data_IF_479030374890
#
_entry.id   IF_479030374890
#
_cell.length_a   1.000
_cell.length_b   1.000
_cell.length_c   1.000
_cell.angle_alpha   90.00
_cell.angle_beta   90.00
_cell.angle_gamma   90.00
#
_symmetry.space_group_name_H-M   'P 1'
#
loop_
_entity.id
_entity.type
_entity.pdbx_description
1 polymer ?
#
# COMPACT_ATOMS: atom_id res chain seq x y z
N UNK A 1 -10.10 42.19 18.69
CA UNK A 1 -10.47 41.16 19.87
C UNK A 1 -11.41 40.22 19.42
N UNK A 2 -11.13 39.05 19.17
CA UNK A 2 -9.90 37.69 19.33
C UNK A 2 -10.33 36.72 18.45
N UNK A 3 -8.92 36.05 17.84
CA UNK A 3 -9.00 34.32 17.44
C UNK A 3 -9.89 34.00 16.61
N UNK A 4 -10.59 33.27 15.71
CA UNK A 4 -9.00 32.29 15.26
C UNK A 4 -9.94 31.18 14.71
N UNK A 5 -10.95 31.16 14.52
CA UNK A 5 -11.32 29.60 13.96
C UNK A 5 -10.46 29.01 12.82
N UNK A 6 -8.93 28.20 13.50
CA UNK A 6 -8.37 26.86 12.67
C UNK A 6 -9.28 26.31 11.16
N UNK A 7 -8.89 26.90 10.64
CA UNK A 7 -9.62 25.86 9.04
C UNK A 7 -9.55 24.72 9.46
N UNK A 8 -10.55 23.72 10.06
CA UNK A 8 -10.52 22.74 10.44
C UNK A 8 -9.96 21.93 8.55
N UNK A 9 -8.63 21.15 8.77
CA UNK A 9 -8.25 20.48 7.43
C UNK A 9 -9.24 19.59 6.69
N UNK A 10 -9.17 20.04 5.57
CA UNK A 10 -10.57 19.20 4.56
C UNK A 10 -10.05 17.76 4.46
N UNK A 11 -11.20 16.86 4.74
CA UNK A 11 -10.65 15.41 5.35
C UNK A 11 -9.28 14.82 4.26
N UNK A 12 -9.45 15.15 3.07
CA UNK A 12 -8.17 14.56 1.94
C UNK A 12 -6.89 15.45 2.51
N UNK A 13 -7.21 16.77 3.03
CA UNK A 13 -6.07 17.47 3.24
C UNK A 13 -5.39 16.53 4.74
N UNK A 14 -6.72 16.45 5.89
CA UNK A 14 -5.90 15.32 7.04
C UNK A 14 -4.84 14.68 6.47
N UNK A 15 -5.84 12.96 5.63
CA UNK A 15 -5.64 11.89 5.01
C UNK A 15 -3.62 12.12 4.57
N UNK A 16 -3.75 12.97 3.72
CA UNK A 16 -2.31 13.43 2.97
C UNK A 16 -1.06 13.82 4.05
N UNK A 17 -1.33 14.71 4.67
CA UNK A 17 -0.60 15.03 6.20
C UNK A 17 -0.44 14.14 6.89
N UNK A 18 -1.14 12.88 7.41
CA UNK A 18 -0.85 12.14 8.08
C UNK A 18 -0.42 10.80 7.19
N UNK A 19 -0.87 10.40 6.43
CA UNK A 19 0.25 9.56 4.93
C UNK A 19 1.73 10.23 4.47
N UNK A 20 1.71 11.77 5.30
CA UNK A 20 3.53 12.23 4.94
C UNK A 20 4.36 11.86 6.04
N UNK A 21 3.60 11.58 7.74
CA UNK A 21 3.87 11.36 8.92
C UNK A 21 4.81 9.77 8.69
N UNK A 22 3.23 9.40 8.45
CA UNK A 22 3.67 7.69 7.87
C UNK A 22 5.16 7.53 7.15
N UNK A 23 5.04 7.83 6.28
CA UNK A 23 6.45 7.98 4.77
C UNK A 23 7.42 8.90 5.45
N UNK A 24 7.60 9.61 6.36
CA UNK A 24 8.79 10.00 6.82
C UNK A 24 9.48 9.30 8.01
N UNK A 25 8.39 8.10 8.74
CA UNK A 25 8.83 6.99 9.71
C UNK A 25 9.52 6.01 8.97
N UNK A 26 8.52 5.82 7.81
CA UNK A 26 9.36 4.43 6.89
C UNK A 26 10.41 5.04 6.02
N UNK A 27 10.80 6.26 5.22
CA UNK A 27 12.21 6.89 5.21
C UNK A 27 12.88 6.68 6.11
N UNK A 28 12.43 6.82 7.34
CA UNK A 28 13.73 6.42 8.57
C UNK A 28 14.20 5.05 8.48
N UNK A 29 13.53 3.78 8.00
CA UNK A 29 13.69 2.33 8.17
C UNK A 29 14.79 2.25 7.80
N UNK A 30 15.44 1.13 8.45
CA UNK A 30 16.93 0.50 7.54
C UNK A 30 17.10 0.38 6.45
N UNK A 31 15.80 -0.34 5.67
CA UNK A 31 15.58 -0.51 4.35
C UNK A 31 15.77 0.59 3.78
N UNK A 32 14.83 1.67 3.84
CA UNK A 32 14.74 2.85 3.16
C UNK A 32 16.27 3.59 3.26
N UNK A 33 16.74 3.82 4.35
CA UNK A 33 18.06 4.09 4.36
C UNK A 33 19.30 3.39 3.79
N UNK A 34 19.12 2.42 3.80
CA UNK A 34 19.87 0.98 2.99
C UNK A 34 19.54 1.33 1.14
N UNK A 35 18.84 1.74 0.42
CA UNK A 35 18.50 2.07 -0.33
C UNK A 35 19.20 3.38 -0.87
N UNK A 36 19.18 4.68 -0.33
CA UNK A 36 19.73 5.95 -0.59
C UNK A 36 20.81 5.71 0.09
N UNK A 37 21.53 4.77 0.52
CA UNK A 37 22.88 4.98 0.65
C UNK A 37 23.46 3.71 -0.30
N UNK A 38 22.93 2.95 -1.20
CA UNK A 38 23.21 2.05 -2.25
C UNK A 38 23.75 0.98 -1.55
N UNK A 39 23.25 0.62 -0.13
CA UNK A 39 24.05 -0.57 0.49
C UNK A 39 23.22 -1.90 0.97
N UNK A 40 22.10 -1.74 -0.10
CA UNK A 40 20.56 -2.91 0.11
C UNK A 40 21.40 -3.85 -0.57
N UNK A 41 21.11 -4.98 -0.05
CA UNK A 41 21.85 -6.58 -0.62
C UNK A 41 20.31 -6.30 -1.87
N UNK A 42 21.30 -7.56 -2.89
CA UNK A 42 20.26 -8.48 -3.73
C UNK A 42 18.85 -9.14 -3.13
N UNK A 43 19.45 -9.99 -2.35
CA UNK A 43 18.82 -11.24 -1.32
C UNK A 43 17.49 -10.08 -0.38
N UNK A 44 17.69 -9.18 0.04
CA UNK A 44 17.12 -8.65 1.19
C UNK A 44 15.83 -7.36 0.10
N UNK A 45 16.77 -7.09 -1.01
CA UNK A 45 16.07 -6.41 -1.75
C UNK A 45 14.61 -7.52 -2.73
N UNK A 46 14.82 -8.44 -3.04
CA UNK A 46 14.05 -9.86 -3.50
C UNK A 46 13.27 -9.95 -2.24
N UNK A 47 13.48 -10.15 -1.31
CA UNK A 47 12.38 -10.41 0.31
C UNK A 47 11.45 -8.93 -0.04
N UNK A 48 11.98 -7.56 -0.34
CA UNK A 48 10.96 -6.61 -0.11
C UNK A 48 10.12 -7.11 -1.12
N UNK A 49 10.35 -6.63 -2.15
CA UNK A 49 9.59 -7.10 -3.60
C UNK A 49 8.65 -8.31 -3.39
N UNK A 50 8.77 -9.13 -2.85
CA UNK A 50 8.05 -10.38 -2.46
C UNK A 50 7.07 -10.26 -1.58
N UNK A 51 7.18 -9.66 -0.64
CA UNK A 51 6.65 -9.15 0.63
C UNK A 51 6.00 -8.34 0.18
N UNK A 52 6.12 -6.82 -0.63
CA UNK A 52 4.99 -6.46 -1.22
C UNK A 52 3.93 -6.76 -1.99
N UNK A 53 4.23 -7.69 -2.77
CA UNK A 53 3.43 -8.74 -3.63
C UNK A 53 1.81 -8.72 -3.62
N UNK A 54 1.82 -9.17 -2.26
CA UNK A 54 0.59 -9.51 -1.80
C UNK A 54 -0.47 -8.19 -1.58
N UNK A 55 0.28 -7.12 -0.90
CA UNK A 55 -0.27 -5.51 -1.01
C UNK A 55 -0.85 -4.83 -2.68
N UNK A 56 0.26 -5.32 -3.38
CA UNK A 56 -0.20 -4.74 -4.83
C UNK A 56 -1.91 -5.31 -5.58
N UNK A 57 -1.51 -7.21 -5.04
CA UNK A 57 -2.67 -8.51 -5.33
C UNK A 57 -3.85 -7.26 -4.77
N UNK A 58 -3.70 -7.58 -3.47
CA UNK A 58 -4.69 -7.00 -2.25
C UNK A 58 -5.39 -5.48 -2.63
N UNK A 59 -4.77 -4.70 -2.91
CA UNK A 59 -4.97 -3.21 -3.78
C UNK A 59 -6.28 -3.86 -4.88
N UNK A 60 -5.67 -4.48 -6.05
CA UNK A 60 -6.50 -4.64 -7.47
C UNK A 60 -7.39 -5.32 -6.85
N UNK A 61 -7.24 -6.64 -5.63
CA UNK A 61 -8.59 -6.91 -5.76
C UNK A 61 -9.40 -6.43 -4.57
N UNK A 62 -9.42 -5.58 -3.82
CA UNK A 62 -9.90 -4.77 -3.12
C UNK A 62 -10.85 -3.83 -4.50
N UNK A 63 -10.29 -2.96 -4.94
CA UNK A 63 -10.62 -1.71 -6.00
C UNK A 63 -12.18 -2.66 -6.51
N UNK A 64 -11.65 -3.92 -7.11
CA UNK A 64 -12.43 -4.41 -7.70
C UNK A 64 -13.76 -5.16 -7.25
N UNK A 65 -13.90 -5.49 -5.92
CA UNK A 65 -15.09 -5.64 -4.82
C UNK A 65 -15.47 -4.13 -4.48
N UNK A 66 -14.65 -3.29 -4.16
CA UNK A 66 -15.28 -2.27 -3.77
C UNK A 66 -16.68 -1.24 -4.76
N UNK A 67 -16.38 -1.65 -6.13
CA UNK A 67 -17.58 -1.45 -6.86
C UNK A 67 -18.69 -1.76 -7.00
N UNK A 68 -18.82 -2.34 -6.11
CA UNK A 68 -20.42 -2.63 -5.85
C UNK A 68 -20.59 -1.68 -4.68
N UNK A 69 -19.83 -1.18 -3.81
CA UNK A 69 -20.02 0.11 -2.98
C UNK A 69 -20.64 1.45 -3.63
N UNK A 70 -20.41 1.83 -4.86
CA UNK A 70 -20.11 3.44 -5.46
C UNK A 70 -21.74 3.34 -5.84
N UNK A 71 -22.98 3.86 -5.11
CA UNK A 71 -23.74 4.05 -5.12
C UNK A 71 -24.06 4.65 -6.51
N UNK A 72 -23.65 5.26 -7.48
CA UNK A 72 -23.41 6.06 -8.74
C UNK A 72 -23.09 5.08 -10.02
N UNK A 73 -22.67 3.83 -9.29
CA UNK A 73 -22.40 3.02 -10.73
C UNK A 73 -23.19 2.47 -11.78
N UNK A 74 -24.49 3.29 -11.92
CA UNK A 74 -25.71 3.56 -12.39
C UNK A 74 -25.81 5.09 -13.86
N UNK A 75 -24.75 5.89 -13.25
CA UNK A 75 -24.09 7.02 -13.82
C UNK A 75 -22.94 6.39 -14.61
N UNK A 76 -23.33 6.68 -16.23
CA UNK A 76 -22.43 6.51 -17.25
C UNK A 76 -20.88 6.74 -17.08
N UNK A 77 -20.57 7.84 -16.57
CA UNK A 77 -18.88 8.52 -16.38
C UNK A 77 -18.19 7.78 -15.47
N UNK A 78 -18.97 7.43 -14.34
CA UNK A 78 -17.91 7.03 -12.92
C UNK A 78 -17.49 5.72 -13.93
N UNK A 79 -18.49 5.11 -14.61
CA UNK A 79 -18.17 3.62 -14.88
C UNK A 79 -16.60 3.37 -15.56
N UNK A 80 -16.93 4.59 -16.62
CA UNK A 80 -15.90 4.43 -17.83
C UNK A 80 -14.39 5.13 -16.42
N UNK A 81 -14.24 5.46 -15.92
CA UNK A 81 -13.37 6.07 -14.73
C UNK A 81 -13.01 4.80 -14.03
N UNK A 82 -14.06 4.23 -13.44
CA UNK A 82 -13.84 2.29 -12.84
C UNK A 82 -13.05 1.92 -13.36
N UNK A 83 -13.24 1.46 -14.59
CA UNK A 83 -13.17 0.74 -15.94
C UNK A 83 -11.45 0.82 -15.88
N UNK A 84 -11.02 2.50 -16.06
CA UNK A 84 -9.51 3.01 -16.36
C UNK A 84 -8.79 2.76 -15.14
N UNK A 85 -9.50 2.89 -14.19
CA UNK A 85 -9.07 2.33 -12.71
C UNK A 85 -8.38 0.81 -12.55
N UNK A 86 -9.34 0.24 -13.08
CA UNK A 86 -9.11 -1.40 -12.99
C UNK A 86 -8.10 -1.79 -13.73
N UNK A 87 -8.43 -1.03 -15.07
CA UNK A 87 -7.07 -1.54 -15.81
C UNK A 87 -5.62 -0.97 -15.70
N UNK A 88 -5.41 -0.24 -15.09
CA UNK A 88 -4.46 0.60 -14.68
C UNK A 88 -3.82 -0.20 -13.23
N UNK A 89 -4.64 -0.59 -12.90
CA UNK A 89 -4.20 -1.78 -11.56
C UNK A 89 -3.95 -2.89 -11.87
N UNK A 90 -4.96 -4.03 -12.98
CA UNK A 90 -4.36 -5.26 -13.76
C UNK A 90 -2.67 -4.67 -14.68
N UNK A 91 -2.59 -3.54 -14.97
CA UNK A 91 -1.30 -3.33 -15.62
C UNK A 91 -0.06 -3.35 -14.17
N UNK A 92 -0.53 -2.69 -13.15
CA UNK A 92 0.36 -2.85 -12.37
C UNK A 92 0.87 -4.30 -12.07
N UNK A 93 -0.32 -5.08 -11.64
CA UNK A 93 -0.45 -6.96 -11.43
C UNK A 93 1.16 -6.88 -12.57
N UNK A 94 0.65 -6.74 -13.87
CA UNK A 94 1.51 -7.12 -14.82
C UNK A 94 2.82 -6.79 -15.10
N UNK A 95 2.90 -5.54 -14.39
CA UNK A 95 4.51 -5.04 -13.92
C UNK A 95 5.12 -5.64 -12.61
N UNK A 96 4.28 -6.15 -11.58
CA UNK A 96 4.71 -6.58 -10.87
C UNK A 96 5.53 -8.24 -10.61
N UNK A 97 4.24 -8.70 -11.63
CA UNK A 97 4.96 -10.14 -11.88
C UNK A 97 6.15 -10.00 -12.93
N UNK A 98 6.57 -9.24 -13.90
CA UNK A 98 7.37 -9.25 -14.46
C UNK A 98 8.70 -8.85 -13.87
N UNK A 99 8.64 -7.80 -13.05
CA UNK A 99 9.74 -7.18 -12.06
C UNK A 99 10.24 -8.67 -11.49
N UNK A 100 9.28 -9.26 -10.52
CA UNK A 100 9.61 -10.90 -10.17
C UNK A 100 10.50 -11.55 -10.55
N UNK A 101 9.88 -11.80 -12.00
CA UNK A 101 10.69 -12.68 -13.14
C UNK A 101 12.00 -12.43 -13.21
N UNK A 102 12.36 -11.16 -13.72
CA UNK A 102 13.42 -10.34 -13.80
C UNK A 102 14.43 -10.27 -12.56
N UNK A 103 14.30 -10.30 -11.52
CA UNK A 103 14.51 -10.97 -10.39
C UNK A 103 14.80 -12.47 -9.88
N UNK A 104 14.29 -13.20 -10.38
CA UNK A 104 14.46 -14.71 -10.09
C UNK A 104 13.39 -15.16 -9.04
N UNK A 105 11.99 -14.59 -9.03
CA UNK A 105 11.12 -14.98 -7.83
C UNK A 105 10.46 -15.58 -8.47
N UNK A 106 9.84 -16.48 -7.73
CA UNK A 106 8.67 -17.65 -8.59
C UNK A 106 7.19 -16.63 -8.18
N UNK A 107 6.72 -15.98 -8.81
CA UNK A 107 5.56 -14.99 -8.06
C UNK A 107 4.60 -16.10 -8.19
N UNK A 108 4.31 -17.25 -9.15
CA UNK A 108 3.18 -18.17 -8.89
C UNK A 108 3.05 -18.90 -7.44
N UNK A 109 4.36 -19.34 -7.22
CA UNK A 109 4.13 -20.06 -6.41
C UNK A 109 4.28 -19.10 -5.50
N UNK A 110 4.31 -18.13 -4.78
CA UNK A 110 4.59 -17.16 -3.31
C UNK A 110 2.84 -17.23 -3.77
N UNK A 111 2.38 -16.75 -4.42
CA UNK A 111 0.68 -16.22 -4.76
C UNK A 111 0.05 -17.65 -4.51
N UNK A 112 0.27 -18.71 -4.65
CA UNK A 112 -0.17 -19.96 -4.37
C UNK A 112 0.03 -20.45 -2.55
N UNK A 113 1.11 -20.11 -2.29
CA UNK A 113 1.45 -20.42 -0.85
C UNK A 113 0.86 -19.65 0.13
N UNK A 114 0.27 -18.03 -0.18
CA UNK A 114 -0.48 -17.27 0.20
C UNK A 114 -1.65 -18.00 0.19
N UNK A 115 -2.38 -18.04 -1.12
CA UNK A 115 -3.76 -18.59 -0.99
C UNK A 115 -4.13 -19.88 -0.18
N UNK A 116 -3.15 -20.57 -0.08
CA UNK A 116 -3.16 -22.34 0.67
C UNK A 116 -3.38 -21.61 1.74
N UNK A 117 -2.25 -20.45 2.37
CA UNK A 117 -2.31 -20.36 3.48
C UNK A 117 -3.88 -19.31 4.63
N UNK A 118 -4.09 -18.60 3.33
CA UNK A 118 -5.30 -17.94 3.53
C UNK A 118 -6.53 -18.80 3.55
N UNK A 119 -6.50 -20.16 3.24
CA UNK A 119 -8.01 -20.73 3.44
C UNK A 119 -7.62 -21.23 4.50
N UNK A 120 -6.82 -21.57 5.24
CA UNK A 120 -6.44 -22.78 6.68
C UNK A 120 -7.40 -22.05 7.57
N UNK A 121 -7.97 -20.40 7.32
CA UNK A 121 -8.51 -19.51 8.19
C UNK A 121 -9.96 -19.44 7.74
N UNK A 122 -11.50 -19.56 8.41
CA UNK A 122 -12.52 -18.44 8.09
C UNK A 122 -12.26 -17.42 8.24
N UNK A 123 -12.74 -16.48 7.73
CA UNK A 123 -13.43 -14.44 7.70
C UNK A 123 -13.34 -14.55 9.14
N UNK A 124 -13.98 -14.72 10.41
CA UNK A 124 -13.87 -14.59 11.45
C UNK A 124 -12.43 -14.58 12.32
N UNK A 125 -11.73 -15.62 11.69
CA UNK A 125 -10.06 -15.98 12.18
C UNK A 125 -9.07 -14.54 11.36
N UNK A 126 -9.43 -14.61 10.26
CA UNK A 126 -9.02 -13.76 9.59
C UNK A 126 -9.33 -12.07 10.53
N UNK A 127 -9.71 -11.71 10.45
CA UNK A 127 -10.66 -10.41 10.97
C UNK A 127 -9.68 -10.49 12.53
N UNK A 128 -10.04 -11.49 13.12
CA UNK A 128 -9.42 -11.16 15.25
C UNK A 128 -7.92 -11.53 14.77
N UNK A 129 -7.29 -11.63 13.86
CA UNK A 129 -5.72 -12.11 13.83
C UNK A 129 -5.34 -10.57 13.17
N UNK A 130 -6.05 -9.99 12.24
CA UNK A 130 -6.01 -8.13 11.79
C UNK A 130 -5.83 -7.71 12.80
N UNK A 131 -6.92 -7.50 13.49
CA UNK A 131 -7.35 -6.92 14.64
C UNK A 131 -6.07 -7.17 15.75
N UNK A 132 -5.67 -8.00 16.08
CA UNK A 132 -4.54 -8.58 16.98
C UNK A 132 -3.10 -7.62 15.99
N UNK A 133 -3.27 -7.79 14.87
CA UNK A 133 -2.00 -6.91 14.36
C UNK A 133 -2.18 -5.42 14.90
N UNK A 134 -3.31 -4.98 13.86
CA UNK A 134 -3.30 -3.19 14.09
C UNK A 134 -3.42 -2.95 15.86
N UNK A 135 -3.63 -3.63 16.55
CA UNK A 135 -3.61 -3.38 18.32
C UNK A 135 -2.46 -3.30 18.66
N UNK A 136 -1.46 -4.24 18.02
CA UNK A 136 0.06 -4.28 18.31
C UNK A 136 0.67 -2.95 17.43
N UNK A 137 0.03 -2.61 16.48
CA UNK A 137 0.85 -1.25 15.75
C UNK A 137 0.51 -0.28 16.10
N UNK A 138 -0.90 -0.25 16.61
CA UNK A 138 -1.52 1.24 17.36
C UNK A 138 -0.47 1.38 18.67
N UNK A 139 -0.17 0.37 19.07
CA UNK A 139 0.45 0.53 20.44
C UNK A 139 2.21 1.11 19.97
N UNK A 140 2.41 0.36 19.49
CA UNK A 140 3.88 0.50 17.97
C UNK A 140 4.43 -0.16 17.37
N UNK A 141 3.94 0.34 16.24
CA UNK A 141 4.15 -0.08 14.89
C UNK A 141 5.82 -0.91 14.68
N UNK A 142 6.40 -0.48 15.41
CA UNK A 142 8.12 -1.29 15.16
C UNK A 142 7.87 -2.81 16.11
N UNK A 143 6.40 -2.70 16.64
CA UNK A 143 6.24 -4.25 16.71
C UNK A 143 5.79 -5.13 15.77
N UNK A 144 6.47 -5.45 14.58
CA UNK A 144 6.36 -6.03 13.24
C UNK A 144 5.61 -7.72 13.39
N UNK A 145 5.79 -8.24 14.80
CA UNK A 145 5.71 -9.66 14.87
C UNK A 145 4.70 -9.83 16.18
N UNK A 146 3.20 -9.84 15.90
CA UNK A 146 2.92 -9.55 17.16
C UNK A 146 2.28 -11.28 17.70
N UNK A 147 3.13 -12.21 16.64
CA UNK A 147 2.26 -13.52 17.31
C UNK A 147 1.04 -14.14 16.69
N UNK A 148 0.34 -13.51 16.01
CA UNK A 148 -1.17 -13.49 15.42
C UNK A 148 -1.90 -14.04 14.17
N UNK A 149 -0.96 -13.72 13.34
CA UNK A 149 -0.72 -15.16 12.05
C UNK A 149 0.17 -16.47 12.70
N UNK A 150 -0.49 -17.39 12.53
CA UNK A 150 0.65 -18.45 13.17
C UNK A 150 1.20 -19.04 11.50
N UNK A 151 2.79 -19.40 12.04
CA UNK A 151 3.17 -19.25 10.47
C UNK A 151 3.15 -18.85 9.40
N UNK A 152 3.80 -17.76 9.49
CA UNK A 152 2.76 -16.50 8.56
C UNK A 152 3.77 -16.56 7.31
N UNK A 153 3.57 -16.62 6.09
CA UNK A 153 4.24 -16.78 4.76
C UNK A 153 4.58 -15.87 4.20
N UNK A 154 4.15 -14.37 4.54
CA UNK A 154 4.98 -13.57 4.79
C UNK A 154 4.30 -12.39 6.14
N UNK A 155 5.35 -11.01 6.17
CA UNK A 155 5.08 -10.71 7.46
C UNK A 155 3.76 -10.38 7.65
N UNK A 156 3.62 -10.45 9.16
CA UNK A 156 2.20 -9.96 9.95
C UNK A 156 1.78 -8.79 9.31
N UNK A 157 2.28 -8.06 9.07
CA UNK A 157 1.85 -6.68 8.84
C UNK A 157 1.07 -6.63 7.26
N UNK A 158 1.66 -7.57 6.40
CA UNK A 158 1.25 -7.43 5.11
C UNK A 158 0.28 -8.48 5.06
N UNK A 159 -0.25 -9.49 5.77
CA UNK A 159 -1.56 -10.33 5.69
C UNK A 159 -2.52 -9.16 6.41
N UNK A 160 -2.25 -8.66 7.63
CA UNK A 160 -3.17 -7.69 8.04
C UNK A 160 -3.60 -6.68 7.16
N UNK A 161 -2.66 -6.21 6.87
CA UNK A 161 -3.01 -5.13 5.27
C UNK A 161 -3.78 -5.61 4.36
N UNK A 162 -3.05 -7.10 3.68
CA UNK A 162 -3.73 -7.58 2.73
C UNK A 162 -5.27 -8.18 3.04
N UNK A 163 -5.56 -8.53 4.00
CA UNK A 163 -6.97 -8.62 4.51
C UNK A 163 -7.80 -7.61 5.40
N UNK A 164 -7.54 -6.63 5.57
CA UNK A 164 -8.09 -5.32 6.02
C UNK A 164 -8.44 -4.46 5.07
N UNK A 165 -7.82 -4.08 3.73
CA UNK A 165 -7.99 -3.49 2.15
C UNK A 165 -9.52 -4.69 1.64
N UNK A 166 -9.26 -5.85 1.71
CA UNK A 166 -10.04 -6.92 1.50
C UNK A 166 -11.88 -6.18 2.49
N UNK A 167 -11.58 -6.97 3.42
CA UNK A 167 -12.48 -6.46 4.90
C UNK A 167 -12.99 -4.89 4.10
N UNK A 168 -12.52 -4.00 3.99
CA UNK A 168 -13.05 -2.85 3.78
C UNK A 168 -13.88 -3.06 2.58
N UNK A 169 -13.24 -3.47 1.48
CA UNK A 169 -14.08 -3.58 0.27
C UNK A 169 -14.80 -4.23 0.23
N UNK A 170 -15.55 -5.28 1.32
CA UNK A 170 -17.05 -6.46 0.64
C UNK A 170 -17.63 -5.70 2.00
N UNK A 171 -16.89 -5.70 3.30
CA UNK A 171 -18.38 -5.72 4.31
C UNK A 171 -19.08 -4.42 4.34
N UNK A 172 -20.58 -4.90 3.96
CA UNK A 172 -21.82 -3.74 3.75
C UNK A 172 -22.11 -2.67 5.23
N UNK A 173 -21.36 -2.80 6.16
CA UNK A 173 -21.19 -1.81 7.32
C UNK A 173 -20.66 -0.09 7.06
N UNK A 174 -19.49 -0.75 6.27
CA UNK A 174 -17.86 0.51 5.81
C UNK A 174 -18.63 0.80 4.23
N UNK A 175 -18.72 2.34 5.11
CA UNK A 175 -18.94 3.39 3.46
C UNK A 175 -17.79 2.83 2.39
N UNK A 176 -18.06 3.36 1.19
CA UNK A 176 -17.06 3.86 0.26
C UNK A 176 -15.65 4.27 0.64
N UNK A 177 -16.54 5.79 0.84
CA UNK A 177 -15.41 6.46 1.09
C UNK A 177 -14.19 5.66 2.07
N UNK A 178 -15.01 5.18 3.18
CA UNK A 178 -14.12 4.76 3.79
C UNK A 178 -12.91 3.70 3.31
N UNK A 179 -13.28 2.88 2.72
CA UNK A 179 -12.32 2.16 1.87
C UNK A 179 -11.29 2.69 0.90
N UNK A 180 -12.07 4.07 -0.07
CA UNK A 180 -11.35 4.40 -0.68
C UNK A 180 -9.86 5.78 0.16
N UNK A 181 -10.39 5.96 0.88
CA UNK A 181 -9.22 6.34 2.06
C UNK A 181 -8.20 5.45 2.65
N UNK A 182 -8.88 4.43 2.57
CA UNK A 182 -7.07 3.62 3.22
C UNK A 182 -6.91 3.60 2.00
N UNK A 183 -6.95 3.10 0.80
CA UNK A 183 -6.41 2.97 -0.57
C UNK A 183 -5.36 4.53 -0.84
N UNK A 184 -6.21 5.63 -0.93
CA UNK A 184 -5.17 6.86 -1.43
C UNK A 184 -4.24 6.89 -0.34
N UNK A 185 -4.68 6.60 1.21
CA UNK A 185 -3.22 7.24 2.48
C UNK A 185 -2.77 6.04 2.30
N UNK A 186 -2.51 4.47 1.86
CA UNK A 186 -1.46 3.63 1.05
C UNK A 186 -0.74 4.41 0.22
N UNK A 187 -1.20 4.42 -0.98
CA UNK A 187 -0.25 5.48 -2.16
C UNK A 187 -0.09 6.66 -1.58
N UNK A 188 -0.25 7.24 -1.17
CA UNK A 188 0.15 8.60 -0.59
C UNK A 188 1.72 8.32 0.29
N UNK A 189 1.82 6.70 0.97
CA UNK A 189 2.87 6.39 2.01
C UNK A 189 3.91 6.01 0.56
N UNK A 190 3.33 5.37 -0.05
CA UNK A 190 4.22 4.72 -1.20
C UNK A 190 4.81 5.44 -2.36
N UNK A 191 3.88 6.70 -2.83
CA UNK A 191 4.51 7.66 -3.38
C UNK A 191 5.69 8.55 -2.81
N UNK A 192 5.57 8.97 -1.60
CA UNK A 192 7.06 9.72 -0.51
C UNK A 192 7.92 8.78 -0.70
N UNK A 193 7.80 7.45 -0.42
CA UNK A 193 8.76 6.58 0.22
C UNK A 193 9.59 6.05 -1.32
N UNK A 194 8.72 5.71 -2.43
CA UNK A 194 9.38 5.48 -3.42
C UNK A 194 10.23 6.68 -4.13
N UNK A 195 9.44 8.03 -3.77
CA UNK A 195 10.29 9.16 -4.45
C UNK A 195 11.44 9.22 -3.84
N UNK A 196 11.40 9.40 -2.81
CA UNK A 196 12.65 9.88 -1.59
C UNK A 196 13.94 8.55 -1.92
N UNK A 197 13.45 7.11 -1.30
CA UNK A 197 14.44 6.57 -1.25
C UNK A 197 14.78 4.97 -2.15
N UNK A 198 13.25 4.50 -2.49
CA UNK A 198 13.15 3.27 -2.89
C UNK A 198 14.14 3.51 -4.76
N UNK A 199 13.47 4.60 -5.31
CA UNK A 199 13.74 4.81 -6.79
C UNK A 199 15.07 5.24 -7.08
N UNK A 200 15.11 6.00 -6.66
CA UNK A 200 16.85 6.42 -6.79
C UNK A 200 18.20 5.43 -6.37
N UNK A 201 17.35 5.02 -5.05
CA UNK A 201 18.42 3.66 -4.65
C UNK A 201 18.49 2.51 -5.58
N UNK A 202 17.48 2.20 -6.17
CA UNK A 202 17.57 0.92 -7.21
C UNK A 202 18.10 1.16 -8.75
N UNK A 203 17.50 2.40 -9.06
CA UNK A 203 17.97 2.94 -9.84
C UNK A 203 19.03 2.60 -10.56
N UNK A 204 20.13 2.75 -9.58
CA UNK A 204 20.95 3.19 -9.38
C UNK A 204 22.14 2.14 -9.44
N UNK A 205 21.77 0.69 -9.15
CA UNK A 205 22.21 -0.11 -8.50
C UNK A 205 21.90 -1.69 -9.31
N UNK A 206 22.59 -2.36 -10.55
CA UNK A 206 22.49 -3.30 -11.35
C UNK A 206 21.92 -4.14 -10.87
N UNK A 207 22.38 -5.04 -10.21
CA UNK A 207 21.70 -6.12 -9.87
C UNK A 207 20.94 -6.18 -9.07
N UNK A 208 19.94 -4.71 -9.11
CA UNK A 208 18.50 -4.41 -8.05
C UNK A 208 17.74 -4.32 -9.63
N UNK A 209 18.16 -3.78 -10.18
CA UNK A 209 17.75 -3.75 -11.68
C UNK A 209 17.93 -4.12 -13.09
N UNK A 210 18.08 -5.61 -12.81
CA UNK A 210 18.69 -6.35 -13.88
C UNK A 210 18.19 -5.84 -15.48
N UNK A 211 16.71 -5.66 -15.02
CA UNK A 211 16.20 -5.75 -16.62
C UNK A 211 15.15 -4.09 -16.44
N UNK A 212 14.94 -3.66 -17.78
CA UNK A 212 14.08 -2.19 -18.29
C UNK A 212 12.72 -2.69 -17.10
N UNK A 213 12.13 -4.01 -16.97
CA UNK A 213 10.52 -4.30 -16.13
C UNK A 213 11.12 -3.44 -15.10
N UNK A 214 11.64 -4.13 -14.43
CA UNK A 214 12.41 -3.54 -12.82
C UNK A 214 11.82 -2.49 -12.08
N UNK A 215 12.13 -1.39 -13.01
CA UNK A 215 12.13 -0.30 -12.57
C UNK A 215 10.76 0.40 -13.18
N UNK A 216 9.47 0.12 -13.77
CA UNK A 216 8.68 0.71 -14.48
C UNK A 216 7.92 1.26 -13.29
N UNK A 217 7.52 0.42 -12.69
CA UNK A 217 6.44 0.06 -11.39
C UNK A 217 6.85 1.98 -10.51
N UNK A 218 8.51 1.51 -9.99
CA UNK A 218 8.86 2.44 -9.30
C UNK A 218 8.71 3.94 -9.90
N UNK A 219 9.33 3.88 -11.30
CA UNK A 219 9.17 5.28 -12.29
C UNK A 219 8.00 6.04 -11.69
N UNK A 220 6.88 4.74 -12.09
CA UNK A 220 5.66 5.30 -12.11
C UNK A 220 4.97 6.02 -10.81
N UNK A 221 5.69 5.34 -9.73
CA UNK A 221 5.19 5.86 -8.38
C UNK A 221 6.47 6.53 -7.63
N UNK A 222 7.19 7.26 -8.37
CA UNK A 222 8.41 8.61 -8.04
C UNK A 222 8.08 9.84 -8.94
N UNK A 223 8.05 10.58 -7.66
CA UNK A 223 7.96 12.45 -8.33
C UNK A 223 9.47 12.61 -9.32
N UNK A 224 10.15 11.89 -9.70
CA UNK A 224 11.13 11.79 -10.84
C UNK A 224 10.41 10.89 -11.86
N UNK A 225 9.48 10.20 -11.71
CA UNK A 225 8.75 9.46 -12.91
C UNK A 225 8.45 10.42 -14.23
N UNK A 226 7.86 11.91 -14.24
CA UNK A 226 7.60 12.40 -15.31
C UNK A 226 9.18 13.10 -16.47
N UNK A 227 8.69 12.58 -17.68
CA UNK A 227 10.36 12.81 -18.75
C UNK A 227 10.35 13.96 -19.21
N UNK A 228 9.26 15.06 -18.31
CA UNK A 228 9.12 16.09 -18.42
C UNK A 228 9.15 17.09 -17.29
N UNK A 229 10.27 17.63 -16.07
CA UNK A 229 10.58 18.06 -15.00
C UNK A 229 9.10 19.32 -14.64
N UNK A 230 8.54 19.48 -15.54
CA UNK A 230 7.24 19.84 -15.56
C UNK A 230 6.06 19.87 -15.37
N UNK A 231 6.13 18.74 -15.81
CA UNK A 231 4.89 17.46 -15.90
C UNK A 231 4.58 16.71 -14.60
N UNK A 232 3.68 17.16 -14.25
CA UNK A 232 3.26 15.91 -12.98
C UNK A 232 2.60 14.46 -13.41
N UNK A 233 3.64 13.43 -12.75
CA UNK A 233 3.34 12.00 -12.63
C UNK A 233 1.78 11.58 -12.57
N UNK A 234 1.06 10.67 -13.86
CA UNK A 234 0.16 10.31 -13.81
C UNK A 234 0.03 9.63 -12.25
N UNK A 235 0.39 9.05 -10.99
CA UNK A 235 0.40 8.96 -9.69
C UNK A 235 0.27 10.30 -9.40
N UNK A 236 1.26 11.28 -8.93
CA UNK A 236 0.56 12.27 -8.50
C UNK A 236 -0.77 13.08 -8.54
N UNK A 237 -1.19 12.98 -9.94
CA UNK A 237 -2.66 12.83 -10.29
C UNK A 237 -3.43 12.98 -10.03
N UNK A 238 -3.49 11.26 -9.60
CA UNK A 238 -4.29 10.40 -9.02
C UNK A 238 -4.59 11.00 -7.34
N UNK A 239 -3.48 11.15 -6.74
CA UNK A 239 -4.11 11.42 -5.26
C UNK A 239 -3.95 12.80 -5.01
N UNK A 240 -3.88 13.77 -6.31
CA UNK A 240 -4.44 15.15 -6.26
C UNK A 240 -6.04 14.79 -6.19
N UNK A 241 -6.54 13.75 -7.39
CA UNK A 241 -7.67 14.12 -7.56
C UNK A 241 -8.53 13.02 -6.60
N UNK A 242 -7.72 12.24 -6.09
CA UNK A 242 -8.15 11.67 -4.61
C UNK A 242 -8.29 12.49 -3.26
N UNK A 243 -7.41 13.14 -2.93
CA UNK A 243 -7.51 14.37 -1.78
C UNK A 243 -8.63 15.15 -2.09
N UNK A 244 -8.47 15.95 -3.51
CA UNK A 244 -9.91 16.61 -3.75
C UNK A 244 -11.44 16.08 -3.89
N UNK A 245 -11.68 15.33 -3.77
CA UNK A 245 -12.88 14.16 -4.13
C UNK A 245 -13.27 14.25 -2.47
N UNK A 246 -11.95 13.85 -2.01
CA UNK A 246 -12.76 13.70 -0.03
C UNK A 246 -12.83 14.77 0.45
N UNK A 247 -12.14 16.09 0.30
CA UNK A 247 -12.29 17.67 1.02
C UNK A 247 -13.76 17.76 0.22
N UNK A 248 -13.97 17.40 -0.79
CA UNK A 248 -15.44 17.69 -1.89
C UNK A 248 -16.25 17.08 -1.27
N UNK A 249 -16.34 15.52 -0.96
CA UNK A 249 -17.59 14.96 -0.39
C UNK A 249 -18.46 15.12 0.43
N UNK A 250 -19.37 15.88 0.51
CA UNK A 250 -20.35 15.92 1.64
C UNK A 250 -20.59 14.64 2.80
N UNK A 251 -20.51 13.38 1.36
CA UNK A 251 -20.68 11.88 2.98
C UNK A 251 -19.67 11.97 3.29
N UNK A 252 -18.22 12.61 2.92
CA UNK A 252 -17.27 11.67 3.76
C UNK A 252 -16.60 12.64 5.01
N UNK A 253 -16.91 13.91 4.89
CA UNK A 253 -16.55 14.88 5.71
C UNK A 253 -18.15 14.73 6.86
N UNK A 254 -19.22 13.74 6.38
CA UNK A 254 -20.30 13.41 7.78
C UNK A 254 -19.38 12.40 8.02
N UNK A 255 -19.07 11.54 7.60
CA UNK A 255 -18.04 10.48 7.97
C UNK A 255 -16.97 10.32 8.41
N UNK A 256 -16.54 12.14 8.70
CA UNK A 256 -14.89 12.07 8.99
C UNK A 256 -14.13 11.65 9.78
N UNK A 257 -13.98 11.34 11.16
CA UNK A 257 -13.77 10.45 11.76
C UNK A 257 -13.55 8.93 11.71
N UNK A 258 -14.44 8.53 11.17
CA UNK A 258 -14.35 7.24 11.08
C UNK A 258 -13.47 7.02 9.41
N UNK A 259 -13.48 7.46 8.56
CA UNK A 259 -12.70 7.33 7.78
C UNK A 259 -11.15 8.00 7.77
N UNK A 260 -10.78 9.04 8.71
CA UNK A 260 -9.60 9.17 9.23
C UNK A 260 -9.42 8.19 10.38
N UNK A 261 -9.75 7.41 11.49
CA UNK A 261 -9.87 6.20 11.89
C UNK A 261 -9.07 4.44 11.11
N UNK A 262 -10.19 4.89 10.41
CA UNK A 262 -9.96 3.60 9.11
C UNK A 262 -8.50 3.43 8.52
N UNK A 263 -8.22 5.11 7.72
CA UNK A 263 -7.42 5.12 6.88
C UNK A 263 -5.81 5.56 7.46
N UNK A 264 -5.92 5.38 8.53
CA UNK A 264 -4.92 5.72 9.61
C UNK A 264 -4.62 3.76 9.75
N UNK A 265 -5.39 2.70 10.36
CA UNK A 265 -5.30 1.94 10.49
C UNK A 265 -4.50 1.14 8.99
N UNK A 266 -5.00 1.53 7.89
CA UNK A 266 -4.15 0.78 6.81
C UNK A 266 -2.64 1.81 6.61
N UNK A 267 -2.59 2.70 7.07
CA UNK A 267 -1.35 3.74 7.12
C UNK A 267 -0.24 2.87 8.28
N UNK A 268 -1.12 2.50 9.52
CA UNK A 268 -0.18 2.42 10.09
C UNK A 268 0.23 0.59 9.72
N UNK A 269 -0.97 -0.29 9.27
CA UNK A 269 0.28 -1.71 8.51
C UNK A 269 0.53 -1.57 7.60
N UNK A 270 0.73 -0.71 6.78
CA UNK A 270 1.24 -0.34 5.50
C UNK A 270 2.82 -0.55 5.64
N UNK A 271 3.07 0.75 7.07
CA UNK A 271 4.06 1.17 7.58
C UNK A 271 5.30 0.15 8.40
N UNK A 272 4.24 -0.58 9.32
CA UNK A 272 4.62 -1.83 9.84
C UNK A 272 5.24 -3.20 8.67
N UNK A 273 4.67 -3.15 7.07
CA UNK A 273 4.96 -3.44 6.31
C UNK A 273 6.56 -3.59 6.26
N UNK A 274 6.67 -2.01 5.92
CA UNK A 274 7.99 -1.64 5.45
C UNK A 274 9.39 -1.90 6.58
N UNK A 275 8.89 -1.33 7.82
CA UNK A 275 9.77 -1.41 8.87
C UNK A 275 10.19 -3.33 9.50
N UNK A 276 9.09 -4.15 8.66
CA UNK A 276 9.25 -5.54 9.20
C UNK A 276 10.16 -5.90 8.53
N UNK A 277 11.02 -5.10 7.34
CA UNK A 277 11.85 -5.78 6.37
C UNK A 277 13.34 -4.82 6.99
N UNK A 278 13.20 -4.72 7.70
CA UNK A 278 14.02 -3.70 8.90
C UNK A 278 14.83 -5.53 9.81
N UNK A 279 13.80 -5.52 10.73
CA UNK A 279 14.05 -5.90 11.31
C UNK A 279 13.73 -7.66 11.58
N UNK A 280 13.42 -8.38 10.67
CA UNK A 280 12.73 -10.10 10.12
C UNK A 280 12.89 -10.42 9.13
N UNK A 281 14.03 -9.39 8.25
CA UNK A 281 13.98 -10.11 6.86
C UNK A 281 14.51 -11.47 6.55
N UNK A 282 15.07 -12.57 7.82
CA UNK A 282 15.85 -13.11 7.78
C UNK A 282 14.62 -13.96 8.63
N UNK A 283 13.65 -13.95 8.72
CA UNK A 283 12.25 -15.04 8.89
C UNK A 283 11.41 -15.11 7.67
N UNK A 284 11.20 -14.06 7.12
CA UNK A 284 10.75 -14.18 5.63
C UNK A 284 11.61 -14.38 4.45
N UNK A 285 12.38 -15.23 4.42
CA UNK A 285 13.19 -15.65 3.58
C UNK A 285 12.42 -15.60 2.03
N UNK A 286 12.76 -15.14 1.19
CA UNK A 286 12.54 -15.43 -0.17
C UNK A 286 12.96 -16.26 -1.24
N UNK A 287 14.09 -17.66 -0.15
CA UNK A 287 14.54 -18.42 -0.31
C UNK A 287 13.66 -19.56 -1.40
N UNK A 288 12.70 -20.14 -0.11
CA UNK A 288 11.95 -20.82 -1.41
C UNK A 288 11.27 -20.57 -2.86
N UNK A 289 11.18 -19.05 -2.89
CA UNK A 289 11.20 -18.83 -4.23
C UNK A 289 12.08 -18.13 -5.33
N UNK A 290 13.64 -18.44 -4.61
CA UNK A 290 14.66 -18.40 -5.82
C UNK A 290 14.98 -19.91 -6.37
#
# INVERSE_FOLDING_TARGET
MSIGTARQHALGDHICHQAQQYADRVNQSELAISCRNLTLSKVRYQGYVAAMYPIVVGFNRALIRSIAKVDHVREHRLVKYLCEQLQEEQDHNAMWRRKMEELHIDHEALYLDLENYLAKFSDQQLDNMTEQVLEAARIDITKVTPGAFPDPVVPEPVLALYHYLYKTAIDPAIHYWEHFACQTAVECIIYSVVSESVYPGVSQREELNPGRSTLIWWKEHASQGSEDGEKRTDEEKHLEMARLAMNRSEKANQLHDQILSRAEDAMRLFAGTAICHDQDYATFTVTPYL
#
